data_IF_689545273425
#
_entry.id   IF_689545273425
#
_cell.length_a   1.000
_cell.length_b   1.000
_cell.length_c   1.000
_cell.angle_alpha   90.00
_cell.angle_beta   90.00
_cell.angle_gamma   90.00
#
_symmetry.space_group_name_H-M   'P 1'
#
loop_
_entity.id
_entity.type
_entity.pdbx_description
1 polymer ?
#
# COMPACT_ATOMS: atom_id res chain seq x y z
N UNK A 1 -21.34 2.61 1.33
CA UNK A 1 -22.10 2.50 0.13
C UNK A 1 -21.25 2.54 -1.04
N UNK A 2 -19.58 3.19 -0.52
CA UNK A 2 -18.69 3.27 -1.81
C UNK A 2 -18.64 4.38 -2.63
N UNK A 3 -19.38 5.24 -2.92
CA UNK A 3 -20.01 6.18 -3.60
C UNK A 3 -18.72 7.51 -3.46
N UNK A 4 -17.97 7.41 -2.94
CA UNK A 4 -17.07 8.71 -2.32
C UNK A 4 -15.37 7.77 -3.16
N UNK A 5 -14.54 8.88 -3.14
CA UNK A 5 -13.37 9.09 -3.68
C UNK A 5 -12.52 7.72 -3.00
N UNK A 6 -11.60 6.68 -3.91
CA UNK A 6 -11.06 5.65 -3.33
C UNK A 6 -9.57 6.10 -2.40
N UNK A 7 -9.29 5.68 -1.32
CA UNK A 7 -8.60 5.97 -0.67
C UNK A 7 -7.54 5.02 -0.37
N UNK A 8 -6.63 4.57 -1.24
CA UNK A 8 -6.18 3.18 -0.78
C UNK A 8 -4.85 3.00 0.23
N UNK A 9 -3.96 3.90 0.43
CA UNK A 9 -2.88 4.07 1.60
C UNK A 9 -4.07 3.89 2.54
N UNK A 10 -4.87 4.62 3.00
CA UNK A 10 -5.47 4.73 4.48
C UNK A 10 -6.27 3.64 4.67
N UNK A 11 -6.57 2.80 3.71
CA UNK A 11 -6.97 1.59 3.83
C UNK A 11 -6.15 0.13 4.20
N UNK A 12 -4.99 0.66 3.85
CA UNK A 12 -3.67 -0.26 4.49
C UNK A 12 -3.12 0.16 5.80
N UNK A 13 -3.79 1.32 6.23
CA UNK A 13 -3.33 1.98 7.25
C UNK A 13 -4.27 1.31 8.63
N UNK A 14 -5.30 1.28 7.78
CA UNK A 14 -6.48 0.48 8.36
C UNK A 14 -6.41 -1.14 8.75
N UNK A 15 -5.95 -1.90 7.64
CA UNK A 15 -5.62 -3.34 7.69
C UNK A 15 -4.45 -3.66 8.75
N UNK A 16 -3.45 -2.78 8.67
CA UNK A 16 -2.33 -3.26 9.68
C UNK A 16 -3.04 -2.37 11.30
N UNK A 17 -3.77 -1.64 11.64
CA UNK A 17 -4.13 -1.46 13.22
C UNK A 17 -5.60 -2.55 13.42
N UNK A 18 -6.44 -3.24 12.21
CA UNK A 18 -7.67 -3.91 12.77
C UNK A 18 -6.49 -5.25 12.64
N UNK A 19 -5.93 -5.86 11.72
CA UNK A 19 -5.13 -6.98 12.24
C UNK A 19 -4.05 -7.25 13.44
N UNK A 20 -3.64 -6.25 13.72
CA UNK A 20 -3.30 -6.11 15.28
C UNK A 20 -3.82 -6.72 15.94
N UNK A 21 -5.20 -6.31 15.84
CA UNK A 21 -6.60 -6.61 16.83
C UNK A 21 -6.93 -8.20 17.42
N UNK A 22 -6.35 -9.05 16.33
CA UNK A 22 -6.65 -10.66 16.10
C UNK A 22 -5.42 -11.13 16.31
N UNK A 23 -4.51 -10.95 15.90
CA UNK A 23 -3.40 -11.45 16.45
C UNK A 23 -1.72 -10.83 16.76
N UNK A 24 -1.40 -11.01 16.93
CA UNK A 24 0.67 -10.16 16.89
C UNK A 24 0.92 -10.51 16.05
N UNK A 25 0.74 -9.75 14.44
CA UNK A 25 1.25 -9.89 13.31
C UNK A 25 2.75 -9.29 13.30
N UNK A 26 3.86 -9.73 12.83
CA UNK A 26 4.95 -8.96 13.19
C UNK A 26 5.57 -8.86 11.48
N UNK A 27 4.82 -9.04 10.40
CA UNK A 27 5.07 -8.72 9.17
C UNK A 27 3.83 -8.27 8.49
N UNK A 28 3.53 -7.25 7.62
CA UNK A 28 2.21 -7.28 6.92
C UNK A 28 2.59 -6.95 5.41
N UNK A 29 1.63 -8.08 4.30
CA UNK A 29 1.70 -7.55 3.22
C UNK A 29 0.80 -6.73 2.45
N UNK A 30 0.82 -5.53 1.95
CA UNK A 30 -0.21 -5.19 1.20
C UNK A 30 0.06 -5.30 -0.70
N UNK A 31 -1.49 -5.73 -1.14
CA UNK A 31 -1.35 -6.22 -2.20
C UNK A 31 -2.97 -5.12 -2.38
N UNK A 32 -2.27 -5.13 -4.15
CA UNK A 32 -3.71 -4.49 -5.09
C UNK A 32 -4.67 -5.90 -5.28
N UNK A 33 -5.67 -6.08 -5.26
CA UNK A 33 -6.40 -7.27 -5.42
C UNK A 33 -6.49 -7.62 -6.94
N UNK A 34 -6.07 -7.00 -7.75
CA UNK A 34 -6.35 -7.60 -9.08
C UNK A 34 -4.56 -8.33 -9.63
N UNK A 35 -3.30 -7.86 -8.92
CA UNK A 35 -1.96 -8.71 -9.30
C UNK A 35 -1.52 -9.82 -7.89
N UNK A 36 -1.68 -11.11 -9.50
CA UNK A 36 -1.15 -12.13 -8.86
C UNK A 36 0.25 -12.69 -9.50
N UNK A 37 0.88 -13.04 -8.36
CA UNK A 37 2.33 -13.28 -8.90
C UNK A 37 2.46 -14.45 -9.30
N UNK A 38 3.37 -14.80 -10.11
CA UNK A 38 3.53 -16.21 -11.34
C UNK A 38 4.33 -17.22 -10.97
N UNK A 39 4.94 -16.98 -10.16
CA UNK A 39 5.94 -17.69 -9.29
C UNK A 39 6.14 -17.58 -8.00
N UNK A 40 5.92 -18.90 -7.12
CA UNK A 40 5.79 -18.93 -6.13
C UNK A 40 7.00 -19.25 -4.98
N UNK A 41 8.00 -19.02 -5.76
CA UNK A 41 9.58 -18.98 -4.94
C UNK A 41 9.70 -16.73 -4.74
N UNK A 42 8.46 -16.33 -5.25
CA UNK A 42 8.13 -14.58 -4.65
C UNK A 42 7.36 -15.10 -3.45
N UNK A 43 8.06 -15.06 -2.06
CA UNK A 43 7.60 -15.62 -1.10
C UNK A 43 6.90 -13.93 -0.40
N UNK A 44 5.53 -14.08 0.62
CA UNK A 44 5.21 -13.00 0.49
C UNK A 44 5.47 -12.79 2.27
N UNK A 45 6.71 -12.56 2.26
CA UNK A 45 6.93 -12.26 3.55
C UNK A 45 8.09 -11.17 3.89
N UNK A 46 8.16 -10.67 4.67
CA UNK A 46 8.97 -9.65 5.40
C UNK A 46 10.36 -10.00 5.23
N UNK A 47 11.52 -8.99 4.70
CA UNK A 47 12.87 -9.16 4.93
C UNK A 47 13.45 -7.68 6.03
N UNK A 48 14.44 -7.92 5.76
CA UNK A 48 15.68 -6.66 6.44
C UNK A 48 15.33 -5.37 6.12
N UNK A 49 14.56 -4.66 5.17
CA UNK A 49 14.36 -4.57 4.22
C UNK A 49 13.40 -4.54 3.96
N UNK A 50 12.32 -3.28 3.75
CA UNK A 50 11.02 -3.19 2.64
C UNK A 50 11.31 -4.03 1.87
N UNK A 51 10.07 -4.33 1.24
CA UNK A 51 10.03 -5.53 0.38
C UNK A 51 9.18 -4.94 -0.73
N UNK A 52 9.80 -5.20 -2.03
CA UNK A 52 8.71 -5.14 -3.24
C UNK A 52 8.39 -6.13 -3.91
N UNK A 53 7.03 -6.83 -3.76
CA UNK A 53 7.08 -7.75 -4.75
C UNK A 53 6.80 -8.30 -5.94
N UNK A 54 5.80 -6.78 -6.70
CA UNK A 54 5.48 -6.55 -7.74
C UNK A 54 6.53 -6.59 -8.63
N UNK A 55 7.78 -6.17 -8.73
CA UNK A 55 8.78 -5.82 -9.55
C UNK A 55 8.45 -6.12 -10.97
N UNK A 56 7.72 -7.06 -11.18
CA UNK A 56 7.97 -7.15 -13.49
C UNK A 56 6.17 -7.55 -13.07
N UNK A 57 5.35 -6.74 -13.65
CA UNK A 57 3.84 -6.71 -14.12
C UNK A 57 4.02 -6.56 -15.72
N UNK A 58 3.26 -7.52 -15.89
CA UNK A 58 2.61 -7.76 -17.13
C UNK A 58 2.56 -6.33 -18.33
N UNK A 59 1.59 -5.62 -17.30
CA UNK A 59 1.27 -4.08 -17.78
C UNK A 59 2.37 -3.39 -18.30
N UNK A 60 3.64 -3.57 -17.69
CA UNK A 60 4.57 -2.87 -18.02
C UNK A 60 5.59 -3.63 -18.79
N UNK A 61 5.01 -4.67 -19.20
CA UNK A 61 5.59 -5.16 -20.50
C UNK A 61 6.91 -6.01 -19.14
N UNK A 62 6.75 -6.78 -17.89
CA UNK A 62 7.76 -7.03 -17.62
C UNK A 62 8.98 -6.59 -16.86
N UNK A 63 8.77 -5.13 -16.98
CA UNK A 63 9.97 -4.21 -16.51
C UNK A 63 9.45 -2.96 -15.16
N UNK A 64 10.66 -3.29 -14.57
CA UNK A 64 9.98 -1.81 -13.48
C UNK A 64 9.83 -0.61 -14.10
N UNK A 65 8.98 0.13 -13.50
CA UNK A 65 8.47 1.79 -14.45
C UNK A 65 9.69 2.40 -14.01
N UNK A 66 10.62 2.49 -13.13
CA UNK A 66 11.44 3.31 -12.47
C UNK A 66 11.87 2.73 -10.95
N UNK A 67 13.19 3.54 -10.69
CA UNK A 67 14.02 2.37 -10.18
C UNK A 67 13.09 2.86 -8.12
N UNK A 68 12.31 3.98 -8.08
CA UNK A 68 11.82 4.17 -6.79
C UNK A 68 10.25 3.88 -6.96
N UNK A 69 10.03 2.96 -7.71
CA UNK A 69 8.58 2.85 -7.68
C UNK A 69 8.58 1.33 -7.20
N UNK A 70 6.88 1.77 -5.76
CA UNK A 70 6.43 1.15 -4.65
C UNK A 70 5.46 0.24 -4.71
N UNK A 71 4.40 0.56 -5.86
CA UNK A 71 3.57 0.43 -6.29
C UNK A 71 2.70 -1.42 -6.23
N UNK A 72 1.40 -2.11 -6.21
CA UNK A 72 0.97 -2.74 -6.55
C UNK A 72 1.19 -3.93 -4.96
N UNK A 73 2.42 -4.84 -5.09
CA UNK A 73 2.86 -5.09 -3.85
C UNK A 73 3.74 -4.95 -3.30
N UNK A 74 3.82 -5.10 -1.75
CA UNK A 74 4.72 -4.71 -0.78
C UNK A 74 4.74 -5.10 -0.01
N UNK A 75 5.69 -4.89 0.86
CA UNK A 75 5.76 -5.82 2.44
C UNK A 75 7.17 -5.38 3.07
N UNK A 76 5.88 -4.94 4.61
CA UNK A 76 6.90 -4.16 5.96
C UNK A 76 6.71 -5.11 7.08
N UNK A 77 7.52 -5.16 7.81
CA UNK A 77 7.75 -5.59 9.21
C UNK A 77 6.84 -4.67 9.95
N UNK A 78 6.40 -4.77 10.86
CA UNK A 78 5.88 -4.25 12.09
C UNK A 78 6.57 -2.90 12.44
N UNK A 79 7.89 -3.04 12.72
CA UNK A 79 9.21 -2.17 13.35
C UNK A 79 9.15 -1.33 11.95
N UNK A 80 9.34 -1.88 10.41
CA UNK A 80 9.43 -0.97 9.38
C UNK A 80 8.08 -0.21 9.25
N UNK A 81 7.31 -0.46 9.12
CA UNK A 81 6.18 0.25 9.31
C UNK A 81 5.93 0.91 10.13
N UNK A 82 5.58 1.12 11.50
CA UNK A 82 6.14 2.04 12.73
C UNK A 82 7.10 3.00 12.45
N UNK A 83 8.46 2.89 12.35
CA UNK A 83 9.37 3.54 11.60
C UNK A 83 9.06 4.64 10.45
N UNK A 84 8.03 4.63 9.58
CA UNK A 84 7.49 5.20 8.54
C UNK A 84 6.00 5.81 8.70
N UNK A 85 6.16 6.12 9.76
CA UNK A 85 4.28 6.02 10.78
C UNK A 85 3.17 5.73 9.77
N UNK A 86 3.38 4.46 9.24
CA UNK A 86 2.86 4.29 8.36
C UNK A 86 2.53 4.56 6.97
N UNK A 87 1.39 4.74 5.97
CA UNK A 87 1.23 5.34 4.54
C UNK A 87 0.63 6.69 5.16
N UNK A 88 0.43 7.51 4.22
CA UNK A 88 -0.06 8.60 4.40
C UNK A 88 -1.94 8.92 4.18
N UNK A 89 -2.10 8.82 4.96
CA UNK A 89 -3.76 9.05 5.09
C UNK A 89 -4.29 9.90 3.52
N UNK A 90 -3.68 10.76 3.65
CA UNK A 90 -4.57 12.16 2.54
C UNK A 90 -4.15 11.76 1.33
N UNK A 91 -3.76 11.23 0.82
CA UNK A 91 -4.12 10.47 -0.71
C UNK A 91 -5.49 9.94 -1.42
N UNK A 92 -6.61 10.89 -1.64
CA UNK A 92 -7.51 10.67 -2.20
C UNK A 92 -8.01 10.33 -3.76
N UNK A 93 -8.15 9.64 -4.23
CA UNK A 93 -7.76 9.70 -5.85
C UNK A 93 -6.67 8.72 -6.16
N UNK A 94 -6.49 8.78 -7.27
CA UNK A 94 -5.14 7.77 -8.00
C UNK A 94 -3.99 8.22 -8.55
N UNK A 95 -3.09 8.29 -7.52
CA UNK A 95 -1.92 7.73 -7.79
C UNK A 95 -1.07 8.84 -6.85
N UNK A 96 0.31 8.75 -6.54
CA UNK A 96 1.11 8.98 -5.83
C UNK A 96 1.76 8.91 -4.39
N UNK A 97 0.73 8.13 -3.23
CA UNK A 97 0.73 7.77 -2.64
C UNK A 97 1.88 6.35 -2.44
N UNK A 98 2.24 5.72 -3.46
CA UNK A 98 3.53 4.68 -3.64
C UNK A 98 4.55 5.41 -3.45
N UNK A 99 4.65 6.62 -4.42
CA UNK A 99 5.86 7.25 -4.25
C UNK A 99 6.35 8.33 -2.95
N UNK A 100 5.17 8.33 -1.98
CA UNK A 100 5.35 9.03 -0.96
C UNK A 100 5.46 7.67 -0.01
N UNK A 101 5.04 6.85 0.24
CA UNK A 101 5.60 6.01 0.34
C UNK A 101 7.36 5.01 0.86
N UNK A 102 7.64 5.31 -0.74
CA UNK A 102 9.30 5.18 -1.10
C UNK A 102 9.71 6.16 -0.11
N UNK A 103 9.37 7.70 -0.51
CA UNK A 103 10.23 8.58 -0.02
C UNK A 103 10.05 8.84 1.64
N UNK A 104 9.23 7.92 2.40
CA UNK A 104 9.41 7.81 4.14
C UNK A 104 10.30 6.74 4.26
N UNK A 105 9.96 5.95 3.62
CA UNK A 105 11.51 4.58 3.81
C UNK A 105 12.71 4.99 3.57
N UNK A 106 12.82 5.85 2.31
CA UNK A 106 13.97 6.48 1.90
C UNK A 106 14.58 7.26 3.19
N UNK A 107 13.99 8.36 3.69
CA UNK A 107 13.85 9.25 4.94
C UNK A 107 14.06 8.79 6.11
N UNK A 108 13.90 7.77 6.36
CA UNK A 108 14.05 6.38 7.25
C UNK A 108 15.41 5.93 7.32
N UNK A 109 16.32 6.29 5.94
CA UNK A 109 17.74 5.45 6.16
C UNK A 109 17.21 3.99 5.74
N UNK A 110 15.99 2.96 5.24
CA UNK A 110 16.20 1.65 4.93
C UNK A 110 15.86 1.62 3.08
N UNK A 111 16.42 1.05 2.37
CA UNK A 111 16.21 0.80 1.25
C UNK A 111 14.94 0.11 0.92
N UNK A 112 14.81 -0.34 -0.47
CA UNK A 112 13.95 -1.19 -1.19
C UNK A 112 14.60 -2.87 -1.68
N UNK A 113 14.24 -3.47 -0.96
CA UNK A 113 14.62 -5.26 -1.02
C UNK A 113 13.53 -5.27 -2.35
N UNK A 114 13.86 -6.35 -3.65
CA UNK A 114 13.55 -6.64 -4.14
C UNK A 114 13.83 -8.12 -4.75
N UNK A 115 12.70 -9.31 -4.95
CA UNK A 115 12.99 -10.30 -6.08
C UNK A 115 14.25 -10.11 -6.80
N UNK A 116 14.64 -11.43 -7.80
CA UNK A 116 14.73 -11.56 -9.16
C UNK A 116 13.57 -11.15 -9.99
N UNK A 117 14.19 -10.65 -10.83
CA UNK A 117 13.09 -9.88 -11.94
C UNK A 117 11.88 -11.44 -12.86
N UNK A 118 12.72 -12.45 -12.89
CA UNK A 118 11.84 -13.30 -13.31
C UNK A 118 10.75 -14.11 -12.01
N UNK A 119 11.52 -13.92 -11.02
CA UNK A 119 10.86 -14.64 -9.60
C UNK A 119 9.64 -13.80 -9.51
N UNK A 120 10.06 -12.63 -9.58
CA UNK A 120 9.12 -11.10 -9.52
C UNK A 120 7.73 -10.80 -10.55
N UNK A 121 8.28 -11.84 -10.86
CA UNK A 121 6.78 -11.38 -12.63
C UNK A 121 5.66 -11.85 -12.10
N UNK A 122 4.74 -10.69 -11.76
CA UNK A 122 3.15 -10.61 -11.59
C UNK A 122 1.96 -10.43 -13.03
N UNK A 123 1.05 -10.78 -13.18
CA UNK A 123 0.11 -10.39 -13.70
C UNK A 123 -1.04 -9.73 -13.30
N UNK A 124 -2.01 -8.67 -13.99
CA UNK A 124 -2.74 -8.08 -13.40
C UNK A 124 -3.72 -8.32 -14.40
N UNK A 125 -5.43 -8.48 -13.13
CA UNK A 125 -6.30 -8.72 -13.37
C UNK A 125 -6.58 -7.73 -14.37
N UNK A 126 -6.99 -7.47 -15.89
CA UNK A 126 -7.46 -6.71 -16.78
C UNK A 126 -8.59 -5.96 -16.15
N UNK A 127 -9.28 -4.56 -15.55
CA UNK A 127 -10.33 -3.94 -15.97
C UNK A 127 -10.29 -2.52 -16.12
N UNK A 128 -11.26 -1.88 -16.35
CA UNK A 128 -11.58 -0.56 -16.80
C UNK A 128 -11.49 0.49 -15.62
N UNK A 129 -10.97 1.27 -15.46
CA UNK A 129 -10.38 2.60 -14.91
C UNK A 129 -11.55 2.79 -14.49
N UNK A 130 -11.78 3.01 -12.77
CA UNK A 130 -12.84 3.37 -11.91
C UNK A 130 -13.06 4.70 -11.61
N UNK A 131 -14.12 4.90 -12.85
CA UNK A 131 -14.77 6.66 -12.88
C UNK A 131 -14.76 7.42 -11.67
N UNK A 132 -14.93 6.33 -10.30
CA UNK A 132 -14.60 7.42 -9.39
C UNK A 132 -13.25 7.76 -8.55
N UNK A 133 -12.35 7.11 -9.24
CA UNK A 133 -10.64 7.22 -9.40
C UNK A 133 -10.29 7.96 -9.92
N UNK A 134 -10.44 9.27 -9.96
CA UNK A 134 -9.79 10.31 -10.70
C UNK A 134 -8.32 10.77 -10.75
N UNK A 135 -7.46 11.10 -11.06
CA UNK A 135 -5.83 11.16 -10.56
C UNK A 135 -5.84 12.44 -9.76
N UNK A 136 -5.33 12.04 -8.79
CA UNK A 136 -4.93 13.04 -7.59
C UNK A 136 -4.07 13.96 -8.12
N UNK A 137 -5.10 15.47 -8.37
CA UNK A 137 -4.83 16.89 -8.76
C UNK A 137 -3.13 17.17 -7.82
N UNK A 138 -3.23 16.76 -6.68
CA UNK A 138 -2.37 16.90 -5.32
C UNK A 138 -0.87 16.39 -5.21
N UNK A 139 -0.66 15.16 -6.35
CA UNK A 139 -0.22 14.10 -6.19
C UNK A 139 1.18 14.28 -5.77
N UNK A 140 1.61 15.02 -6.77
CA UNK A 140 3.10 15.48 -7.17
C UNK A 140 3.67 17.05 -5.85
N UNK A 141 2.40 17.63 -5.48
CA UNK A 141 2.86 18.79 -4.26
C UNK A 141 3.21 17.68 -3.06
N UNK A 142 2.39 16.53 -2.91
CA UNK A 142 2.32 15.92 -1.47
C UNK A 142 3.58 15.39 -1.93
N UNK A 143 4.15 14.41 -2.47
CA UNK A 143 5.34 13.94 -2.46
C UNK A 143 6.09 14.89 -2.72
N UNK A 144 6.39 15.94 -2.64
CA UNK A 144 7.49 16.85 -2.23
C UNK A 144 7.28 16.96 -1.07
N UNK A 145 5.83 16.80 -0.45
CA UNK A 145 6.08 17.27 1.21
C UNK A 145 5.95 16.51 1.91
N UNK A 146 6.69 15.29 1.45
CA UNK A 146 6.55 13.92 2.14
C UNK A 146 7.54 14.20 3.59
N UNK A 147 8.59 14.57 3.60
CA UNK A 147 9.24 14.78 5.23
C UNK A 147 8.79 15.52 5.40
N UNK A 148 7.89 16.67 5.15
CA UNK A 148 7.24 17.60 6.04
C UNK A 148 6.08 16.89 6.60
N UNK A 149 5.26 16.00 5.83
CA UNK A 149 4.16 15.47 6.79
C UNK A 149 4.47 14.09 7.26
N UNK A 150 5.51 13.42 6.68
CA UNK A 150 5.59 11.84 7.16
C UNK A 150 5.28 11.49 8.91
N UNK A 151 5.21 12.94 10.29
CA UNK A 151 5.35 12.90 11.71
C UNK A 151 3.94 13.38 11.76
N UNK A 152 3.31 13.69 10.97
CA UNK A 152 2.09 14.22 11.01
C UNK A 152 0.56 13.64 10.38
N UNK A 153 1.56 12.81 9.51
CA UNK A 153 0.11 12.43 8.24
C UNK A 153 0.68 10.81 8.40
N UNK A 154 0.10 9.95 9.19
CA UNK A 154 0.25 8.41 9.22
C UNK A 154 -0.36 7.66 10.01
N UNK A 155 0.17 6.13 10.47
CA UNK A 155 -0.55 5.77 11.38
C UNK A 155 -1.43 6.22 13.09
N UNK A 156 -0.32 7.66 13.02
CA UNK A 156 -0.57 8.17 14.56
C UNK A 156 -1.81 9.51 14.34
N UNK A 157 -2.05 9.45 13.04
CA UNK A 157 -3.67 10.81 12.69
C UNK A 157 -4.33 9.68 11.75
N UNK A 158 -4.38 8.49 12.00
CA UNK A 158 -5.69 7.51 11.70
C UNK A 158 -6.88 8.11 12.20
N UNK A 159 -7.86 7.97 11.35
CA UNK A 159 -9.22 8.45 11.80
C UNK A 159 -9.95 7.36 11.01
N UNK A 160 -11.03 6.32 11.16
CA UNK A 160 -12.21 5.63 10.80
C UNK A 160 -12.99 5.64 11.66
N UNK A 161 -14.42 4.87 10.96
CA UNK A 161 -15.03 4.08 11.87
C UNK A 161 -15.29 2.47 11.14
N UNK A 162 -15.38 1.11 12.06
CA UNK A 162 -15.43 -0.02 11.64
C UNK A 162 -17.12 -0.42 11.46
N UNK A 163 -17.66 -0.04 9.81
CA UNK A 163 -18.77 -0.48 9.98
C UNK A 163 -19.16 -1.73 9.91
N UNK A 164 -19.00 -2.75 9.33
CA UNK A 164 -19.09 -4.11 9.75
C UNK A 164 -17.81 -5.11 9.55
N UNK A 165 -17.97 -6.05 10.42
CA UNK A 165 -16.36 -6.67 10.94
C UNK A 165 -17.24 -8.65 10.18
N UNK A 166 -17.12 -9.40 8.88
CA UNK A 166 -17.25 -10.40 8.33
C UNK A 166 -16.56 -11.37 8.38
N UNK A 167 -16.16 -12.33 9.17
CA UNK A 167 -15.41 -13.46 8.72
C UNK A 167 -15.83 -14.86 7.90
N UNK A 168 -15.68 -14.84 6.44
CA UNK A 168 -15.59 -15.63 6.14
C UNK A 168 -14.59 -16.89 5.89
N UNK A 169 -14.84 -18.39 4.96
CA UNK A 169 -14.11 -19.17 4.99
C UNK A 169 -12.55 -19.11 4.66
N UNK A 170 -12.86 -18.02 3.79
CA UNK A 170 -11.07 -17.40 3.05
C UNK A 170 -10.47 -16.25 3.72
N UNK A 171 -11.18 -15.33 4.31
CA UNK A 171 -10.92 -14.23 4.17
C UNK A 171 -11.37 -13.54 5.85
N UNK A 172 -11.09 -12.50 6.18
CA UNK A 172 -11.72 -11.49 6.76
C UNK A 172 -12.36 -10.34 6.35
N UNK A 173 -13.60 -9.70 5.74
CA UNK A 173 -13.74 -8.15 5.37
C UNK A 173 -14.28 -7.48 6.26
N UNK A 174 -13.21 -6.36 6.25
CA UNK A 174 -13.88 -5.17 7.02
C UNK A 174 -13.86 -3.72 6.34
N UNK A 175 -15.46 -3.66 6.72
CA UNK A 175 -15.73 -2.29 6.45
C UNK A 175 -15.81 -1.35 6.91
N UNK A 176 -15.40 -0.26 6.22
CA UNK A 176 -14.79 1.08 7.31
C UNK A 176 -15.44 1.72 6.60
N UNK A 177 -16.03 3.38 7.61
CA UNK A 177 -15.99 4.81 6.82
C UNK A 177 -14.84 5.02 7.32
N UNK A 178 -13.88 5.75 5.95
CA UNK A 178 -13.08 6.48 5.99
C UNK A 178 -13.18 8.42 5.89
N UNK A 179 -14.54 8.31 6.39
CA UNK A 179 -14.69 9.95 6.07
C UNK A 179 -14.11 10.83 4.79
N UNK A 180 -14.78 11.73 4.52
CA UNK A 180 -14.59 12.52 2.84
C UNK A 180 -13.41 13.38 2.52
N UNK A 181 -12.61 13.68 1.79
CA UNK A 181 -12.00 14.97 1.60
C UNK A 181 -12.81 15.87 2.04
N UNK A 182 -11.96 16.74 3.01
CA UNK A 182 -12.51 18.06 3.19
C UNK A 182 -11.84 19.39 1.66
#
# INVERSE_FOLDING_TARGET
DGDNTFNRAKLMNIGYAEALKEYDYDCFVFSDVDIIPMDDHNTYKCFSQPRHLSVSMDKFGFKLPYNQYFGGVSALSKEQFLKINGFPNNYWGWGGEDDDIFNRVSSRGMSISRPDGEVGKCRMIRHERDKLNNPNPQRFDRIQRTRLTINTDGISSLKYEVVKVEKDALFTKITVDVGKTQ
#
